data_IF_185714527540
#
_entry.id   IF_185714527540
#
_cell.length_a   1.000
_cell.length_b   1.000
_cell.length_c   1.000
_cell.angle_alpha   90.00
_cell.angle_beta   90.00
_cell.angle_gamma   90.00
#
_symmetry.space_group_name_H-M   'P 1'
#
loop_
_entity.id
_entity.type
_entity.pdbx_description
1 polymer ?
#
# COMPACT_ATOMS: atom_id res chain seq x y z
N UNK A 1 9.13 15.35 14.01
CA UNK A 1 8.92 15.64 12.82
C UNK A 1 8.04 14.96 12.32
N UNK A 2 7.46 15.95 11.72
CA UNK A 2 5.72 15.15 11.01
C UNK A 2 6.62 15.12 9.48
N UNK A 3 6.42 13.85 9.30
CA UNK A 3 6.69 13.73 7.65
C UNK A 3 5.21 13.73 7.41
N UNK A 4 5.16 14.94 6.86
CA UNK A 4 3.60 14.89 6.27
C UNK A 4 3.97 14.50 4.73
N UNK A 5 3.34 13.17 4.53
CA UNK A 5 3.58 12.79 2.88
C UNK A 5 3.06 13.84 2.05
N UNK A 6 3.71 14.12 0.64
CA UNK A 6 4.07 15.17 0.15
C UNK A 6 2.28 15.35 -0.28
N UNK A 7 1.64 16.47 -0.12
CA UNK A 7 0.21 16.81 -0.81
C UNK A 7 0.52 16.84 -3.04
N UNK A 8 1.01 15.80 -3.38
CA UNK A 8 1.49 15.69 -4.72
C UNK A 8 0.05 15.59 -5.29
N UNK A 9 -0.56 16.32 -6.42
CA UNK A 9 -2.03 15.95 -6.96
C UNK A 9 -2.03 14.65 -7.64
N UNK A 10 -1.00 14.55 -7.67
CA UNK A 10 -0.95 12.52 -8.67
C UNK A 10 -1.66 11.80 -7.84
N UNK A 11 -2.39 10.92 -8.29
CA UNK A 11 -3.98 9.92 -8.27
C UNK A 11 -2.78 8.74 -6.90
N UNK A 12 -4.04 7.81 -6.17
CA UNK A 12 -3.29 7.10 -5.36
C UNK A 12 -3.03 5.71 -6.42
N UNK A 13 -1.77 5.27 -5.44
CA UNK A 13 -0.84 4.23 -6.19
C UNK A 13 -0.97 3.06 -5.64
N UNK A 14 -1.55 2.31 -5.83
CA UNK A 14 -1.80 0.77 -5.29
C UNK A 14 -0.70 0.04 -5.01
N UNK A 15 -0.32 -0.49 -3.96
CA UNK A 15 1.00 -1.16 -3.77
C UNK A 15 1.32 -2.51 -4.72
N UNK A 16 0.01 -2.95 -5.16
CA UNK A 16 -0.37 -3.85 -5.50
C UNK A 16 -0.19 -3.53 -7.43
N UNK A 17 -0.06 -2.71 -7.79
CA UNK A 17 0.20 -2.14 -8.77
C UNK A 17 1.72 -1.69 -9.02
N UNK A 18 2.37 -1.54 -8.17
CA UNK A 18 3.81 -1.33 -7.96
C UNK A 18 4.53 -2.78 -8.20
N UNK A 19 4.04 -3.71 -7.37
CA UNK A 19 4.50 -5.37 -7.78
C UNK A 19 3.95 -6.06 -8.90
N UNK A 20 3.22 -5.79 -9.27
CA UNK A 20 2.56 -6.11 -11.23
C UNK A 20 3.70 -5.35 -11.91
N UNK A 21 3.94 -4.29 -11.79
CA UNK A 21 4.56 -3.03 -12.86
C UNK A 21 6.24 -3.59 -12.50
N UNK A 22 6.76 -3.61 -11.13
CA UNK A 22 8.17 -3.40 -11.35
C UNK A 22 8.68 -4.54 -10.83
N UNK A 23 7.96 -5.83 -10.55
CA UNK A 23 8.43 -6.72 -9.63
C UNK A 23 7.87 -7.95 -10.99
N UNK A 24 6.55 -8.03 -11.41
CA UNK A 24 6.53 -9.84 -11.92
C UNK A 24 6.59 -9.27 -13.33
N UNK A 25 6.07 -8.29 -13.87
CA UNK A 25 6.31 -8.11 -14.74
C UNK A 25 8.13 -8.04 -15.45
N UNK A 26 8.41 -7.46 -14.95
CA UNK A 26 10.47 -7.18 -15.55
C UNK A 26 11.04 -8.47 -15.14
N UNK A 27 10.72 -9.42 -14.01
CA UNK A 27 10.86 -10.66 -14.04
C UNK A 27 10.59 -11.61 -14.88
N UNK A 28 8.89 -11.25 -15.24
CA UNK A 28 8.80 -12.72 -16.29
C UNK A 28 7.72 -13.76 -15.58
N UNK A 29 7.59 -13.53 -14.13
CA UNK A 29 7.14 -14.06 -13.64
C UNK A 29 5.62 -14.17 -12.73
N UNK A 30 4.54 -14.97 -13.16
CA UNK A 30 3.26 -14.83 -12.70
C UNK A 30 2.80 -14.66 -11.57
N UNK A 31 1.80 -14.15 -11.24
CA UNK A 31 1.40 -13.78 -9.89
C UNK A 31 0.84 -15.32 -8.73
N UNK A 32 0.64 -16.61 -9.67
CA UNK A 32 0.64 -17.76 -9.36
C UNK A 32 2.07 -18.71 -9.03
N UNK A 33 3.01 -18.28 -9.79
CA UNK A 33 4.17 -18.54 -9.29
C UNK A 33 4.86 -17.70 -7.93
N UNK A 34 4.66 -16.74 -8.08
CA UNK A 34 5.11 -15.59 -6.82
C UNK A 34 4.40 -16.27 -5.34
N UNK A 35 2.97 -16.17 -5.43
CA UNK A 35 2.14 -17.11 -4.43
C UNK A 35 2.68 -18.67 -3.88
N UNK A 36 3.63 -19.13 -4.88
CA UNK A 36 4.34 -20.63 -4.38
C UNK A 36 5.69 -20.55 -4.11
N UNK A 37 6.33 -19.41 -4.27
CA UNK A 37 7.73 -18.92 -3.43
C UNK A 37 7.31 -18.54 -2.30
N UNK A 38 5.99 -17.40 -2.26
CA UNK A 38 5.88 -16.83 -0.85
C UNK A 38 5.21 -17.60 0.20
N UNK A 39 4.85 -19.11 -0.30
CA UNK A 39 3.93 -19.96 0.81
C UNK A 39 2.50 -19.00 1.05
N UNK A 40 1.51 -18.46 0.25
CA UNK A 40 0.25 -18.23 0.53
C UNK A 40 -0.16 -18.28 -0.80
N UNK A 41 -1.50 -18.48 -0.30
CA UNK A 41 -2.36 -18.69 -1.22
C UNK A 41 -2.61 -17.74 -2.73
N UNK A 42 -2.74 -18.63 -3.83
CA UNK A 42 -2.85 -17.45 -5.26
C UNK A 42 -3.43 -16.92 -4.96
N UNK A 43 -4.77 -16.70 -4.21
CA UNK A 43 -5.97 -15.70 -4.53
C UNK A 43 -5.64 -14.55 -3.43
N UNK A 44 -4.64 -14.71 -2.76
CA UNK A 44 -3.91 -13.52 -2.23
C UNK A 44 -3.18 -12.71 -3.14
N UNK A 45 -2.22 -13.12 -3.57
CA UNK A 45 -1.17 -12.54 -4.58
C UNK A 45 -1.96 -11.69 -5.82
N UNK A 46 -3.01 -12.63 -6.02
CA UNK A 46 -4.27 -11.88 -7.25
C UNK A 46 -4.69 -11.18 -6.80
N UNK A 47 -5.66 -10.97 -5.80
CA UNK A 47 -6.58 -9.64 -5.12
C UNK A 47 -5.25 -8.74 -5.35
N UNK A 48 -3.80 -8.96 -4.31
CA UNK A 48 -3.10 -7.58 -4.55
C UNK A 48 -2.68 -7.13 -6.12
N UNK A 49 -2.16 -7.89 -6.55
CA UNK A 49 -1.90 -7.26 -8.07
C UNK A 49 -3.20 -6.61 -8.82
N UNK A 50 -4.31 -7.78 -8.66
CA UNK A 50 -5.63 -6.59 -9.07
C UNK A 50 -6.03 -5.39 -8.54
N UNK A 51 -4.85 -5.30 -7.46
CA UNK A 51 -5.56 -3.83 -6.98
C UNK A 51 -6.53 -4.23 -5.62
N UNK A 52 -7.27 -4.82 -5.67
CA UNK A 52 -8.32 -5.10 -4.78
C UNK A 52 -8.36 -5.48 -3.37
N UNK A 53 -7.24 -5.99 -3.06
CA UNK A 53 -6.31 -6.48 -1.65
C UNK A 53 -5.35 -5.45 -1.05
N UNK A 54 -5.03 -5.16 0.10
CA UNK A 54 -3.59 -4.40 0.35
C UNK A 54 -2.68 -5.06 0.78
N UNK A 55 -1.52 -4.70 0.90
CA UNK A 55 -0.28 -5.66 1.57
C UNK A 55 -0.37 -5.67 3.06
N UNK A 56 -0.71 -7.08 3.70
CA UNK A 56 -0.27 -7.01 5.30
C UNK A 56 1.05 -7.06 5.56
N UNK A 57 1.62 -6.86 6.82
CA UNK A 57 2.86 -6.72 7.49
C UNK A 57 3.64 -8.56 7.14
N UNK A 58 2.39 -9.75 7.54
CA UNK A 58 3.17 -10.57 6.84
C UNK A 58 3.49 -10.51 5.28
N UNK A 59 2.26 -10.16 4.67
CA UNK A 59 2.47 -10.63 3.21
C UNK A 59 4.49 -9.13 2.71
N UNK A 60 4.32 -8.28 3.50
CA UNK A 60 5.50 -7.81 2.99
C UNK A 60 6.74 -8.25 3.97
N UNK A 61 6.75 -8.84 4.85
CA UNK A 61 7.86 -9.62 4.87
C UNK A 61 8.02 -10.89 4.47
N UNK A 62 7.40 -11.64 3.74
CA UNK A 62 7.33 -12.48 2.59
C UNK A 62 8.04 -11.79 1.73
N UNK A 63 7.83 -10.91 0.96
CA UNK A 63 7.78 -10.28 -0.30
C UNK A 63 9.99 -9.53 -0.12
N UNK A 64 9.97 -8.82 1.24
CA UNK A 64 11.37 -8.72 1.45
C UNK A 64 11.82 -9.91 1.30
N UNK A 65 11.52 -10.81 2.20
CA UNK A 65 12.54 -12.40 1.86
C UNK A 65 12.64 -13.20 0.71
N UNK A 66 11.65 -12.80 -0.26
CA UNK A 66 11.66 -13.26 -1.57
C UNK A 66 12.89 -12.57 -2.74
N UNK A 67 12.04 -11.03 -2.34
CA UNK A 67 13.19 -10.32 -3.59
C UNK A 67 14.21 -8.99 -2.70
N UNK A 68 14.46 -9.30 -1.30
CA UNK A 68 15.11 -8.34 -0.67
C UNK A 68 14.38 -6.62 -0.46
N UNK A 69 15.10 -5.75 -0.13
CA UNK A 69 14.74 -4.57 0.70
C UNK A 69 14.04 -4.57 1.51
N UNK A 70 13.40 -3.53 2.29
CA UNK A 70 12.87 -3.30 3.57
C UNK A 70 11.22 -3.87 3.54
N UNK A 71 11.01 -3.84 4.53
CA UNK A 71 9.32 -3.96 4.75
C UNK A 71 8.30 -2.63 5.36
N UNK A 72 9.68 -1.93 5.67
CA UNK A 72 8.78 -0.33 5.73
C UNK A 72 8.68 0.21 4.32
N UNK A 73 9.17 0.18 3.97
CA UNK A 73 8.50 0.65 2.11
C UNK A 73 7.19 -0.23 1.61
N UNK A 74 6.95 -1.10 1.89
CA UNK A 74 5.86 -2.04 1.60
C UNK A 74 4.49 -1.24 1.95
N UNK A 75 5.16 -0.81 3.49
CA UNK A 75 3.90 -0.59 4.42
C UNK A 75 3.93 1.12 4.45
N UNK A 76 4.78 1.65 4.00
CA UNK A 76 4.79 3.21 3.42
C UNK A 76 3.75 3.56 2.30
N UNK A 77 3.79 2.43 1.21
CA UNK A 77 2.88 2.64 0.04
C UNK A 77 0.99 2.16 0.00
N UNK A 78 1.52 0.97 0.58
CA UNK A 78 0.34 0.67 1.98
C UNK A 78 -0.45 1.96 2.44
N UNK A 79 0.01 2.85 3.61
CA UNK A 79 -0.60 3.67 3.97
C UNK A 79 -0.55 4.49 3.19
N UNK A 80 0.28 5.10 2.61
CA UNK A 80 0.41 6.23 1.25
C UNK A 80 -0.80 6.38 0.40
N UNK A 81 -1.64 4.88 -0.16
CA UNK A 81 -2.47 4.75 -0.68
C UNK A 81 -3.58 4.65 -0.06
N UNK A 82 -4.20 4.32 1.33
CA UNK A 82 -4.82 4.20 1.75
C UNK A 82 -5.30 6.01 2.29
N UNK A 83 -4.47 6.43 3.05
CA UNK A 83 -4.55 7.81 3.01
C UNK A 83 -4.98 8.42 1.80
N UNK A 84 -4.59 8.20 0.61
CA UNK A 84 -4.77 9.43 -0.52
C UNK A 84 -6.50 8.92 -0.71
N UNK A 85 -7.09 7.77 -0.35
CA UNK A 85 -8.41 7.13 -1.18
C UNK A 85 -9.09 7.89 0.11
N UNK A 86 -8.62 7.57 1.53
CA UNK A 86 -9.88 7.93 2.61
C UNK A 86 -9.89 9.85 2.79
N UNK A 87 -8.95 10.28 2.39
CA UNK A 87 -9.11 12.19 1.99
C UNK A 87 -10.06 11.95 1.35
N UNK A 88 -9.97 11.70 0.40
CA UNK A 88 -10.84 11.74 -1.30
C UNK A 88 -12.33 11.49 -0.71
N UNK A 89 -12.53 10.76 0.35
CA UNK A 89 -13.88 10.11 0.74
C UNK A 89 -14.20 11.02 2.42
N UNK A 90 -13.34 10.79 3.22
CA UNK A 90 -13.83 11.05 4.56
C UNK A 90 -13.30 12.76 5.26
N UNK A 91 -12.60 13.52 4.19
CA UNK A 91 -12.11 14.84 4.76
C UNK A 91 -13.29 15.77 4.94
N UNK A 92 -13.98 15.61 4.26
CA UNK A 92 -15.35 17.04 4.27
C UNK A 92 -16.15 16.60 5.38
N UNK A 93 -16.45 14.85 5.63
CA UNK A 93 -17.45 14.66 6.43
C UNK A 93 -16.37 15.09 7.92
N UNK A 94 -15.25 14.26 7.95
CA UNK A 94 -14.53 14.34 9.63
C UNK A 94 -13.87 16.00 9.78
N UNK A 95 -13.76 17.00 8.46
CA UNK A 95 -14.02 18.38 8.69
C UNK A 95 -15.16 19.12 8.93
N UNK A 96 -16.29 17.94 9.33
CA UNK A 96 -17.75 18.66 9.62
C UNK A 96 -17.93 18.70 10.84
N UNK A 97 -17.20 17.17 11.58
CA UNK A 97 -17.55 16.59 12.60
C UNK A 97 -17.01 16.91 13.98
N UNK A 98 -15.75 17.06 13.29
CA UNK A 98 -14.13 16.94 14.39
C UNK A 98 -13.71 18.45 14.35
N UNK A 99 -13.97 19.04 15.89
CA UNK A 99 -13.10 20.69 16.00
C UNK A 99 -11.55 20.74 16.24
N UNK A 100 -10.43 20.58 15.71
CA UNK A 100 -9.56 20.76 16.07
C UNK A 100 -9.36 21.97 17.52
N UNK A 101 -8.29 20.47 18.45
CA UNK A 101 -7.75 20.96 19.69
C UNK A 101 -6.96 22.15 19.38
N UNK A 102 -7.72 23.67 19.78
CA UNK A 102 -6.28 24.92 19.48
C UNK A 102 -5.68 24.48 21.04
N UNK A 103 -4.70 25.16 21.50
CA UNK A 103 -4.37 24.77 22.78
C UNK A 103 -4.79 25.92 22.98
N UNK A 104 -5.28 26.66 24.26
CA UNK A 104 -6.10 27.83 25.23
C UNK A 104 -4.52 28.28 25.09
N UNK A 105 -3.65 29.35 24.81
CA UNK A 105 -2.12 30.18 25.17
C UNK A 105 -3.34 30.76 26.96
#
# INVERSE_FOLDING_TARGET
MTIAAPKNGLRPIHPGEILREDYLKPLGISANALAQSLKVPASRVNDIVLERRGITVDTAMRLVRYFGGDVQSWMNLQTAFEVKVAQKVLASKIDSEVLPMTASN
#
